data_IF_572629189461
#
_entry.id   IF_572629189461
#
_cell.length_a   1.000
_cell.length_b   1.000
_cell.length_c   1.000
_cell.angle_alpha   90.00
_cell.angle_beta   90.00
_cell.angle_gamma   90.00
#
_symmetry.space_group_name_H-M   'P 1'
#
loop_
_entity.id
_entity.type
_entity.pdbx_description
1 polymer ?
#
# COMPACT_ATOMS: atom_id res chain seq x y z
N UNK A 1 7.15 19.67 27.24
CA UNK A 1 6.50 19.24 26.16
C UNK A 1 6.57 17.91 26.26
N UNK A 2 5.09 17.48 25.98
CA UNK A 2 4.65 15.78 26.15
C UNK A 2 4.86 15.08 25.80
N UNK A 3 6.14 14.23 24.90
CA UNK A 3 5.57 13.67 23.55
C UNK A 3 4.96 12.30 23.82
N UNK A 4 3.86 12.01 23.38
CA UNK A 4 3.28 10.98 23.16
C UNK A 4 3.96 9.76 22.81
N UNK A 5 4.35 8.87 23.47
CA UNK A 5 4.71 7.29 23.37
C UNK A 5 3.74 6.44 22.79
N UNK A 6 3.72 5.98 21.46
CA UNK A 6 2.18 5.57 20.85
C UNK A 6 2.57 4.05 21.44
N UNK A 7 1.85 3.36 22.03
CA UNK A 7 2.78 1.85 22.61
C UNK A 7 2.02 0.93 21.53
N UNK A 8 3.59 0.20 21.13
CA UNK A 8 3.39 -1.02 20.52
C UNK A 8 2.49 -2.14 20.29
N UNK A 9 2.09 -2.20 19.32
CA UNK A 9 0.72 -3.08 18.98
C UNK A 9 1.47 -4.77 19.03
N UNK A 10 0.81 -5.59 20.30
CA UNK A 10 1.25 -7.02 19.92
C UNK A 10 0.54 -7.88 18.95
N UNK A 11 1.58 -7.50 18.10
CA UNK A 11 1.07 -8.76 16.89
C UNK A 11 0.60 -10.33 17.69
N UNK A 12 -0.08 -10.94 18.38
CA UNK A 12 -0.27 -12.40 18.30
C UNK A 12 -0.51 -12.82 17.23
N UNK A 13 0.08 -14.25 17.06
CA UNK A 13 -0.10 -14.65 15.65
C UNK A 13 -1.74 -15.18 15.62
N UNK A 14 -2.14 -14.48 14.66
CA UNK A 14 -3.54 -15.09 14.32
C UNK A 14 -3.83 -16.40 13.76
N UNK A 15 -4.79 -17.24 14.65
CA UNK A 15 -5.08 -18.72 14.22
C UNK A 15 -5.41 -18.86 12.93
N UNK A 16 -4.94 -19.93 12.06
CA UNK A 16 -4.53 -20.10 10.57
C UNK A 16 -5.63 -20.35 10.08
N UNK A 17 -7.12 -20.34 10.81
CA UNK A 17 -8.27 -20.40 9.96
C UNK A 17 -8.98 -19.14 9.72
N UNK A 18 -8.33 -17.82 9.82
CA UNK A 18 -8.85 -16.87 8.90
C UNK A 18 -8.50 -16.46 7.94
N UNK A 19 -9.70 -16.67 7.30
CA UNK A 19 -10.27 -16.20 5.65
C UNK A 19 -9.38 -15.12 5.40
N UNK A 20 -8.44 -14.56 4.28
CA UNK A 20 -7.90 -13.19 3.99
C UNK A 20 -8.46 -12.01 3.72
N UNK A 21 -9.08 -11.23 4.40
CA UNK A 21 -10.00 -10.12 3.78
C UNK A 21 -9.32 -9.89 2.18
N UNK A 22 -10.88 -9.48 1.47
CA UNK A 22 -10.75 -9.61 0.09
C UNK A 22 -9.78 -8.51 0.23
N UNK A 23 -9.41 -8.16 -1.50
CA UNK A 23 -8.48 -7.06 -1.94
C UNK A 23 -9.33 -5.87 -2.35
N UNK A 24 -8.78 -4.82 -1.91
CA UNK A 24 -9.63 -3.54 -2.24
C UNK A 24 -9.47 -3.05 -3.57
N UNK A 25 -10.06 -2.24 -4.23
CA UNK A 25 -9.66 -1.72 -5.57
C UNK A 25 -8.49 -1.27 -5.80
N UNK A 26 -8.08 -0.22 -4.78
CA UNK A 26 -6.63 0.05 -5.08
C UNK A 26 -5.55 -0.67 -4.74
N UNK A 27 -5.88 -1.85 -3.96
CA UNK A 27 -4.96 -3.10 -4.42
C UNK A 27 -5.11 -3.63 -5.28
N UNK A 28 -5.96 -3.72 -5.97
CA UNK A 28 -6.25 -4.70 -7.52
C UNK A 28 -4.92 -3.74 -8.02
N UNK A 29 -5.67 -2.47 -8.34
CA UNK A 29 -4.74 -1.27 -9.41
C UNK A 29 -3.44 -1.59 -8.81
N UNK A 30 -2.92 -1.73 -7.86
CA UNK A 30 -1.31 -1.69 -7.00
C UNK A 30 -0.79 -2.83 -7.75
N UNK A 31 -1.63 -3.93 -7.91
CA UNK A 31 -0.49 -5.14 -8.28
C UNK A 31 -0.53 -5.18 -10.22
N UNK A 32 -1.72 -4.31 -10.95
CA UNK A 32 -1.23 -4.29 -12.00
C UNK A 32 -0.64 -3.22 -12.45
N UNK A 33 0.01 -2.36 -11.77
CA UNK A 33 0.39 -1.02 -12.24
C UNK A 33 1.72 -1.09 -11.82
N UNK A 34 2.39 -1.61 -10.51
CA UNK A 34 3.65 -2.40 -9.52
C UNK A 34 4.50 -3.00 -10.63
N UNK A 35 4.03 -3.79 -11.48
CA UNK A 35 4.81 -4.85 -12.39
C UNK A 35 5.49 -3.79 -13.60
N UNK A 36 4.38 -2.92 -13.61
CA UNK A 36 5.62 -1.95 -14.96
C UNK A 36 6.34 -0.89 -13.99
N UNK A 37 5.91 -0.41 -13.13
CA UNK A 37 6.59 1.04 -12.49
C UNK A 37 8.00 -0.08 -11.71
N UNK A 38 7.64 -0.78 -11.43
CA UNK A 38 9.15 -1.58 -11.00
C UNK A 38 9.85 -1.84 -12.08
N UNK A 39 9.09 -2.38 -13.33
CA UNK A 39 10.32 -2.49 -14.56
C UNK A 39 10.80 -0.91 -14.91
N UNK A 40 10.20 0.30 -14.69
CA UNK A 40 10.73 1.52 -14.98
C UNK A 40 11.90 1.96 -13.94
N UNK A 41 11.50 1.65 -12.63
CA UNK A 41 12.50 1.87 -11.78
C UNK A 41 13.00 0.97 -10.79
N UNK A 42 13.68 -0.09 -11.27
CA UNK A 42 14.19 -1.57 -10.48
C UNK A 42 15.34 -1.07 -9.57
N UNK A 43 15.71 0.34 -9.45
CA UNK A 43 16.16 0.99 -8.26
C UNK A 43 15.45 1.39 -6.61
N UNK A 44 14.40 2.05 -7.22
CA UNK A 44 13.62 1.97 -6.25
C UNK A 44 12.85 1.41 -5.44
N UNK A 45 12.83 1.71 -4.16
CA UNK A 45 12.33 0.90 -2.93
C UNK A 45 10.78 0.49 -3.31
N UNK A 46 10.59 -1.10 -2.28
CA UNK A 46 8.84 -0.52 -2.66
C UNK A 46 7.89 0.09 -1.84
N UNK A 47 8.97 0.96 -1.09
CA UNK A 47 8.03 2.15 -0.18
C UNK A 47 7.82 3.14 -1.12
N UNK A 48 9.08 3.43 -1.58
CA UNK A 48 9.11 4.42 -2.99
C UNK A 48 7.79 4.52 -4.15
N UNK A 49 7.69 3.37 -4.55
CA UNK A 49 6.98 2.71 -5.44
C UNK A 49 5.69 2.87 -5.33
N UNK A 50 4.98 2.52 -4.11
CA UNK A 50 4.12 2.17 -3.81
C UNK A 50 2.94 3.58 -3.20
N UNK A 51 4.37 4.70 -3.03
CA UNK A 51 4.09 6.29 -2.83
C UNK A 51 3.61 6.92 -4.40
N UNK A 52 4.80 6.48 -5.42
CA UNK A 52 4.32 7.04 -6.39
C UNK A 52 2.86 6.40 -7.19
N UNK A 53 2.75 5.14 -7.50
CA UNK A 53 1.13 4.59 -7.68
C UNK A 53 0.49 4.90 -6.65
N UNK A 54 0.57 5.68 -5.69
CA UNK A 54 -0.87 6.19 -4.71
C UNK A 54 -0.78 7.67 -4.98
N UNK A 55 0.03 8.26 -5.85
CA UNK A 55 -0.41 9.89 -6.52
C UNK A 55 -1.14 9.39 -7.75
N UNK A 56 -0.25 8.62 -7.97
CA UNK A 56 -1.00 8.06 -9.52
C UNK A 56 -2.30 8.08 -9.89
N UNK A 57 -3.04 6.91 -8.42
CA UNK A 57 -4.42 6.19 -8.26
C UNK A 57 -4.90 7.59 -7.95
N UNK A 58 -4.80 8.82 -6.99
CA UNK A 58 -5.47 10.39 -6.73
C UNK A 58 -5.60 11.09 -7.47
N UNK A 59 -4.84 10.83 -8.70
CA UNK A 59 -4.83 12.03 -9.48
C UNK A 59 -6.22 11.47 -10.98
N UNK A 60 -6.00 10.31 -11.19
CA UNK A 60 -6.99 8.80 -11.84
C UNK A 60 -7.99 9.74 -11.05
N UNK A 61 -8.28 9.54 -9.95
CA UNK A 61 -9.63 10.04 -9.40
C UNK A 61 -10.24 11.18 -9.20
N UNK A 62 -9.38 11.83 -9.01
CA UNK A 62 -9.78 13.39 -9.74
C UNK A 62 -10.03 13.67 -11.05
N UNK A 63 -9.50 13.19 -12.11
CA UNK A 63 -9.99 13.52 -13.29
C UNK A 63 -11.25 12.96 -14.23
N UNK A 64 -11.82 11.77 -12.80
CA UNK A 64 -12.78 11.12 -12.89
C UNK A 64 -13.88 11.11 -12.32
N UNK A 65 -13.55 12.17 -11.45
CA UNK A 65 -15.12 12.80 -10.27
C UNK A 65 -15.62 14.04 -10.49
#
# INVERSE_FOLDING_TARGET
>A
TTTTIRPKRNYTKKPLDRLKRPRNGYMIYMNEVYDDVKRKHPNLKFGELSSLIGVQWKEMSKAQQ
#
